data_IF_740099566294
#
_entry.id   IF_740099566294
#
_cell.length_a   1.000
_cell.length_b   1.000
_cell.length_c   1.000
_cell.angle_alpha   90.00
_cell.angle_beta   90.00
_cell.angle_gamma   90.00
#
_symmetry.space_group_name_H-M   'P 1'
#
loop_
_entity.id
_entity.type
_entity.pdbx_description
1 polymer ?
#
# COMPACT_ATOMS: atom_id res chain seq x y z
N UNK A 1 -1.97 4.30 43.04
CA UNK A 1 -0.44 4.67 42.81
C UNK A 1 0.08 4.05 41.83
N UNK A 2 0.28 2.76 41.90
CA UNK A 2 0.97 2.18 41.21
C UNK A 2 0.57 1.83 39.69
N UNK A 3 -0.67 2.12 39.54
CA UNK A 3 -1.19 1.54 38.25
C UNK A 3 -1.27 2.78 37.49
N UNK A 4 -1.42 4.25 38.14
CA UNK A 4 -0.95 5.72 37.60
C UNK A 4 0.28 6.19 37.19
N UNK A 5 1.36 5.64 37.96
CA UNK A 5 2.42 6.01 37.23
C UNK A 5 2.83 5.14 36.27
N UNK A 6 2.24 3.67 36.31
CA UNK A 6 2.40 2.86 35.31
C UNK A 6 1.88 3.09 33.88
N UNK A 7 0.59 4.00 33.87
CA UNK A 7 -0.13 4.07 32.29
C UNK A 7 0.71 5.46 31.85
N UNK A 8 1.07 6.49 33.08
CA UNK A 8 2.38 7.35 32.33
C UNK A 8 3.59 6.94 31.93
N UNK A 9 4.20 5.88 32.24
CA UNK A 9 5.66 5.85 31.67
C UNK A 9 5.37 4.57 30.57
N UNK A 10 4.31 3.88 30.16
CA UNK A 10 3.87 3.65 28.65
C UNK A 10 3.42 4.40 27.94
N UNK A 11 2.53 5.62 28.34
CA UNK A 11 2.13 6.82 27.48
C UNK A 11 3.68 7.66 27.08
N UNK A 12 4.71 7.63 28.11
CA UNK A 12 5.67 8.45 27.81
C UNK A 12 6.42 7.17 26.68
N UNK A 13 6.59 5.97 27.05
CA UNK A 13 7.79 5.07 26.42
C UNK A 13 6.56 5.22 24.50
N UNK A 14 4.87 5.20 24.28
CA UNK A 14 4.54 4.95 23.03
C UNK A 14 4.58 6.50 22.58
N UNK A 15 5.31 7.84 22.97
CA UNK A 15 5.30 8.97 22.63
C UNK A 15 4.08 10.01 22.71
N UNK A 16 3.12 9.14 23.28
CA UNK A 16 1.79 10.28 23.54
C UNK A 16 2.05 11.11 24.41
N UNK A 17 2.04 10.74 25.69
CA UNK A 17 2.33 11.58 26.65
C UNK A 17 2.98 13.16 25.62
N UNK A 18 3.86 13.16 25.51
CA UNK A 18 4.30 14.58 25.02
C UNK A 18 3.23 15.17 24.10
N UNK A 19 2.51 14.73 23.08
CA UNK A 19 1.95 14.83 22.56
C UNK A 19 0.34 15.77 22.87
N UNK A 20 0.04 15.14 24.10
CA UNK A 20 -1.43 15.23 24.69
C UNK A 20 -0.95 16.42 25.82
N UNK A 21 -0.06 16.50 25.84
CA UNK A 21 0.95 17.41 26.71
C UNK A 21 0.74 19.00 25.88
N UNK A 22 1.34 18.36 24.94
CA UNK A 22 1.51 19.99 23.91
C UNK A 22 0.00 20.80 23.44
N UNK A 23 -0.94 19.99 23.38
CA UNK A 23 -2.23 20.29 23.42
C UNK A 23 -3.14 20.51 24.88
N UNK A 24 -2.75 20.34 25.85
CA UNK A 24 -3.12 20.30 26.73
C UNK A 24 -4.20 19.46 27.26
N UNK A 25 -4.11 18.42 27.24
CA UNK A 25 -5.01 16.51 27.26
C UNK A 25 -4.34 16.11 27.57
N UNK A 26 -3.05 15.77 29.07
CA UNK A 26 -2.58 15.25 29.87
C UNK A 26 -3.43 14.64 31.00
N UNK A 27 -4.80 14.85 30.72
CA UNK A 27 -5.70 14.09 31.92
C UNK A 27 -5.42 12.69 32.03
N UNK A 28 -5.46 12.37 33.37
CA UNK A 28 -5.39 10.73 33.03
C UNK A 28 -6.59 9.99 32.93
N UNK A 29 -7.67 10.05 32.31
CA UNK A 29 -8.36 10.08 31.49
C UNK A 29 -8.03 9.36 29.90
N UNK A 30 -7.83 10.70 29.73
CA UNK A 30 -7.14 10.79 27.63
C UNK A 30 -6.25 9.80 27.79
N UNK A 31 -4.78 9.63 29.11
CA UNK A 31 -3.67 8.87 29.30
C UNK A 31 -4.28 7.47 29.08
N UNK A 32 -5.63 7.11 30.01
CA UNK A 32 -5.50 5.20 30.26
C UNK A 32 -6.82 5.27 28.46
N UNK A 33 -6.67 6.08 27.85
CA UNK A 33 -8.00 5.84 26.45
C UNK A 33 -6.65 6.07 25.46
N UNK A 34 -5.93 6.90 25.70
CA UNK A 34 -4.29 6.61 24.39
C UNK A 34 -3.81 5.32 24.51
N UNK A 35 -3.47 5.27 25.71
CA UNK A 35 -2.44 3.75 25.80
C UNK A 35 -3.47 2.38 25.75
N UNK A 36 -4.68 2.45 26.16
CA UNK A 36 -5.59 1.25 25.42
C UNK A 36 -5.84 1.32 24.14
N UNK A 37 -6.19 2.49 23.48
CA UNK A 37 -6.24 2.82 22.11
C UNK A 37 -5.31 1.87 20.86
N UNK A 38 -3.95 2.43 21.74
CA UNK A 38 -2.49 2.18 21.31
C UNK A 38 -2.31 0.50 21.28
N UNK A 39 -2.97 -0.19 22.29
CA UNK A 39 -2.96 -2.18 22.45
C UNK A 39 -3.16 -2.12 22.08
N UNK A 40 -5.06 -1.59 22.07
CA UNK A 40 -6.25 -2.61 20.81
C UNK A 40 -5.87 -2.32 19.30
N UNK A 41 -4.78 -1.20 18.96
CA UNK A 41 -4.82 -0.83 17.23
C UNK A 41 -3.01 -1.98 17.15
N UNK A 42 -2.68 -1.98 18.27
CA UNK A 42 -1.15 -2.83 18.17
C UNK A 42 -0.47 -1.46 17.51
N UNK A 43 -0.67 -0.04 18.05
CA UNK A 43 0.49 0.75 17.85
C UNK A 43 1.47 0.98 19.06
N UNK A 44 2.80 0.78 18.50
CA UNK A 44 3.54 0.89 19.91
C UNK A 44 4.30 2.58 19.96
N UNK A 45 3.85 3.33 18.80
CA UNK A 45 4.38 4.58 19.26
C UNK A 45 3.62 6.29 18.63
N UNK A 46 3.59 6.99 18.64
CA UNK A 46 2.69 8.12 17.95
C UNK A 46 3.21 7.66 16.63
N UNK A 47 4.43 7.58 16.16
CA UNK A 47 4.27 7.73 14.46
C UNK A 47 3.64 6.65 13.67
N UNK A 48 3.44 5.42 14.58
CA UNK A 48 2.56 4.21 14.34
C UNK A 48 0.71 4.67 14.11
N UNK A 49 0.09 5.76 14.86
CA UNK A 49 -0.99 6.50 14.62
C UNK A 49 -1.12 7.21 13.75
N UNK A 50 0.11 7.75 13.38
CA UNK A 50 0.59 8.64 12.03
C UNK A 50 0.54 7.83 10.96
N UNK A 51 1.34 6.71 11.14
CA UNK A 51 1.56 5.84 9.65
C UNK A 51 0.60 4.94 9.27
N UNK A 52 -0.07 4.63 10.33
CA UNK A 52 -1.38 3.55 10.19
C UNK A 52 -2.87 4.09 10.17
N UNK A 53 -2.50 5.56 9.77
CA UNK A 53 -3.99 6.28 9.55
C UNK A 53 -4.76 6.62 10.61
N UNK A 54 -4.54 6.43 12.09
CA UNK A 54 -5.27 5.94 13.14
C UNK A 54 -5.87 6.89 13.89
N UNK A 55 -5.05 8.15 12.90
CA UNK A 55 -5.11 9.72 13.96
C UNK A 55 -6.88 10.49 14.26
N UNK A 56 -7.66 9.92 12.94
CA UNK A 56 -8.98 10.17 13.52
C UNK A 56 -9.82 9.21 14.44
N UNK A 57 -9.38 7.90 14.07
CA UNK A 57 -9.71 6.94 15.33
C UNK A 57 -9.26 7.10 16.84
N UNK A 58 -7.90 8.02 16.92
CA UNK A 58 -6.99 8.05 17.75
C UNK A 58 -8.02 9.69 18.38
N UNK A 59 -8.12 10.16 17.71
CA UNK A 59 -8.79 11.25 17.96
C UNK A 59 -10.64 11.33 18.98
N UNK A 60 -11.40 10.20 18.24
CA UNK A 60 -12.18 10.00 18.49
C UNK A 60 -12.58 8.91 19.43
N UNK A 61 -11.43 8.39 19.66
CA UNK A 61 -11.27 7.48 21.11
C UNK A 61 -11.27 8.03 22.34
N UNK A 62 -10.57 9.33 22.56
CA UNK A 62 -10.78 10.42 23.32
C UNK A 62 -11.71 11.12 23.35
N UNK A 63 -12.50 10.84 22.51
CA UNK A 63 -14.09 11.07 23.17
C UNK A 63 -14.31 12.76 22.52
N UNK A 64 -12.79 13.50 22.36
CA UNK A 64 -12.24 14.97 21.63
C UNK A 64 -14.21 15.88 21.36
N UNK A 65 -13.94 16.86 21.93
CA UNK A 65 -14.90 18.21 21.17
C UNK A 65 -14.79 18.63 19.91
N UNK A 66 -15.19 19.49 18.78
CA UNK A 66 -14.64 19.47 17.50
C UNK A 66 -13.14 20.51 17.87
N UNK A 67 -13.37 21.26 18.64
CA UNK A 67 -11.90 22.18 18.81
C UNK A 67 -10.95 21.21 19.44
N UNK A 68 -10.31 21.00 20.65
CA UNK A 68 -9.47 20.02 20.89
C UNK A 68 -9.29 18.88 20.29
N UNK A 69 -10.05 18.17 19.42
CA UNK A 69 -10.09 17.02 18.83
C UNK A 69 -9.14 18.01 17.10
N UNK A 70 -9.24 18.87 17.12
CA UNK A 70 -8.33 19.44 15.43
C UNK A 70 -7.21 19.84 16.17
N UNK A 71 -6.71 20.20 17.56
CA UNK A 71 -5.76 20.81 17.52
C UNK A 71 -4.82 19.25 17.80
N UNK A 72 -5.06 18.37 18.79
CA UNK A 72 -4.96 16.90 18.82
C UNK A 72 -4.44 16.74 17.17
N UNK A 73 -5.22 16.75 16.16
CA UNK A 73 -5.01 16.64 14.87
C UNK A 73 -4.07 16.78 14.16
N UNK A 74 -3.75 18.41 14.53
CA UNK A 74 -2.34 18.88 14.38
C UNK A 74 -1.27 18.91 14.67
N UNK A 75 -1.48 18.67 16.03
CA UNK A 75 0.10 17.86 16.99
C UNK A 75 0.58 16.67 16.44
N UNK A 76 -0.35 15.64 16.07
CA UNK A 76 -0.20 14.43 15.42
C UNK A 76 0.71 14.41 13.90
N UNK A 77 0.54 15.78 13.50
CA UNK A 77 0.87 15.75 11.61
C UNK A 77 2.16 16.45 11.99
N UNK A 78 3.03 16.00 10.64
CA UNK A 78 4.07 16.43 10.58
C UNK A 78 4.60 17.71 10.60
N UNK A 79 5.50 18.36 10.55
CA UNK A 79 5.65 20.37 10.53
C UNK A 79 6.27 20.39 8.89
N UNK A 80 6.28 19.89 8.57
CA UNK A 80 6.21 20.23 6.82
C UNK A 80 5.79 21.23 6.50
N UNK A 81 5.34 21.89 6.89
CA UNK A 81 3.88 23.43 6.66
C UNK A 81 5.54 24.85 5.95
N UNK A 82 6.79 24.44 6.28
CA UNK A 82 7.66 25.38 6.55
C UNK A 82 8.30 25.35 5.46
N UNK A 83 8.43 24.56 4.49
CA UNK A 83 9.07 24.04 3.26
C UNK A 83 8.51 24.29 2.10
N UNK A 84 7.70 24.26 2.19
CA UNK A 84 6.47 24.49 1.21
C UNK A 84 6.03 26.30 0.90
N UNK A 85 6.82 26.60 2.24
CA UNK A 85 6.05 28.47 1.80
C UNK A 85 7.97 29.12 1.08
N UNK A 86 8.80 28.54 1.66
CA UNK A 86 10.20 28.91 1.21
C UNK A 86 10.37 28.67 -0.29
N UNK A 87 9.34 27.76 -0.75
CA UNK A 87 9.65 26.94 -2.39
C UNK A 87 9.16 28.00 -3.25
N UNK A 88 8.36 29.03 -2.76
CA UNK A 88 7.83 30.33 -3.73
C UNK A 88 8.24 31.42 -3.66
N UNK A 89 9.42 31.03 -3.22
CA UNK A 89 10.34 32.96 -3.46
C UNK A 89 11.29 32.89 -4.46
N UNK A 90 11.33 31.86 -5.30
CA UNK A 90 12.95 31.28 -6.19
C UNK A 90 11.89 30.69 -7.63
N UNK A 91 11.37 31.51 -8.12
CA UNK A 91 11.23 31.15 -9.62
C UNK A 91 12.37 31.48 -10.43
N UNK A 92 13.53 30.21 -11.15
CA UNK A 92 14.20 30.12 -12.07
C UNK A 92 14.10 28.67 -12.99
N UNK A 93 14.32 29.60 -14.37
CA UNK A 93 13.45 28.64 -15.09
C UNK A 93 14.47 27.33 -15.44
N UNK A 94 13.22 26.64 -16.44
CA UNK A 94 13.72 25.00 -16.43
C UNK A 94 14.85 24.53 -17.36
N UNK A 95 15.51 23.89 -16.47
CA UNK A 95 16.80 23.11 -16.96
C UNK A 95 16.89 21.49 -16.41
N UNK A 96 16.49 21.25 -17.12
CA UNK A 96 16.60 19.36 -17.15
C UNK A 96 16.93 18.73 -15.79
N UNK A 97 15.43 17.68 -14.81
CA UNK A 97 15.70 17.30 -13.85
C UNK A 97 16.42 16.33 -14.07
N UNK A 98 16.74 15.55 -13.51
CA UNK A 98 18.24 14.20 -13.94
C UNK A 98 16.92 13.11 -13.94
N UNK A 99 16.30 12.36 -14.72
CA UNK A 99 15.58 11.29 -14.68
C UNK A 99 16.67 10.47 -13.57
N UNK A 100 16.24 10.03 -12.48
CA UNK A 100 16.02 8.86 -11.33
C UNK A 100 15.91 7.67 -12.04
N UNK A 101 16.87 7.42 -12.86
CA UNK A 101 16.53 6.07 -13.41
C UNK A 101 16.81 5.06 -12.66
N UNK A 102 15.79 4.51 -11.50
CA UNK A 102 16.16 3.61 -10.48
C UNK A 102 16.81 2.23 -11.34
N UNK A 103 17.63 2.18 -10.73
CA UNK A 103 18.27 0.60 -10.94
C UNK A 103 17.68 -0.41 -10.76
N UNK A 104 18.08 -1.47 -11.91
CA UNK A 104 16.95 -3.01 -12.06
C UNK A 104 17.64 -3.56 -10.57
N UNK A 105 16.63 -3.45 -9.94
CA UNK A 105 16.57 -4.44 -8.34
C UNK A 105 16.93 -6.16 -8.76
N UNK A 106 18.52 -6.30 -8.31
CA UNK A 106 19.35 -7.63 -8.16
C UNK A 106 18.27 -8.66 -8.09
N UNK A 107 18.25 -9.30 -8.51
CA UNK A 107 17.48 -11.11 -8.78
C UNK A 107 17.22 -11.78 -7.39
N UNK A 108 18.78 -11.47 -6.63
CA UNK A 108 19.41 -12.42 -5.45
C UNK A 108 18.38 -11.63 -4.27
N UNK A 109 18.34 -10.35 -4.50
CA UNK A 109 17.05 -9.53 -3.45
C UNK A 109 15.59 -9.51 -3.33
N UNK A 110 15.75 -10.48 -4.72
CA UNK A 110 13.91 -11.09 -4.58
C UNK A 110 13.32 -12.04 -3.81
N UNK A 111 14.43 -12.95 -3.42
CA UNK A 111 14.76 -14.33 -2.76
C UNK A 111 14.04 -14.39 -1.59
N UNK A 112 13.65 -15.08 -0.90
CA UNK A 112 13.20 -14.93 0.47
C UNK A 112 13.93 -15.02 1.24
N UNK A 113 15.26 -15.64 0.78
CA UNK A 113 16.45 -15.36 1.87
C UNK A 113 17.78 -14.17 1.24
N UNK A 114 17.02 -13.35 0.54
CA UNK A 114 17.91 -12.43 -0.19
C UNK A 114 18.25 -11.90 1.09
N UNK A 115 19.59 -10.35 1.16
CA UNK A 115 19.95 -9.70 1.89
C UNK A 115 18.71 -8.82 2.55
N UNK A 116 18.98 -8.44 3.93
CA UNK A 116 18.04 -7.60 5.00
C UNK A 116 17.72 -6.19 4.16
N UNK A 117 16.28 -5.71 4.17
CA UNK A 117 16.15 -5.01 3.33
C UNK A 117 15.96 -3.33 4.60
N UNK A 118 17.07 -2.71 4.12
CA UNK A 118 16.82 -1.40 5.08
C UNK A 118 15.97 -0.31 4.91
N UNK A 119 15.97 0.55 6.13
CA UNK A 119 15.03 1.40 5.90
C UNK A 119 15.63 2.71 4.27
N UNK A 120 16.55 2.57 4.53
CA UNK A 120 16.80 3.38 3.16
C UNK A 120 16.61 2.77 2.07
N UNK A 121 17.23 1.65 1.92
CA UNK A 121 16.63 1.01 0.74
C UNK A 121 15.40 1.25 0.51
N UNK A 122 14.41 0.83 1.70
CA UNK A 122 12.48 0.76 0.92
C UNK A 122 12.47 2.69 0.94
N UNK A 123 12.91 3.31 1.60
CA UNK A 123 12.51 4.56 1.43
C UNK A 123 13.06 5.49 0.18
N UNK A 124 14.48 5.08 -0.48
CA UNK A 124 14.95 5.21 -2.02
C UNK A 124 13.94 4.35 -2.54
N UNK A 125 13.50 3.04 -3.08
CA UNK A 125 12.91 2.71 -3.70
C UNK A 125 11.26 2.91 -3.98
N UNK A 126 10.87 3.16 -2.73
CA UNK A 126 9.42 4.27 -2.85
C UNK A 126 9.56 5.31 -3.44
N UNK A 127 10.57 6.34 -3.01
CA UNK A 127 10.76 7.31 -3.99
C UNK A 127 10.81 7.52 -5.34
N UNK A 128 11.29 6.83 -5.94
CA UNK A 128 11.91 6.38 -7.18
C UNK A 128 11.00 5.69 -7.77
N UNK A 129 9.89 5.05 -7.12
CA UNK A 129 9.03 4.65 -7.83
C UNK A 129 7.45 5.78 -7.55
N UNK A 130 7.98 6.70 -7.10
CA UNK A 130 6.91 8.12 -7.21
C UNK A 130 7.34 8.92 -7.94
N UNK A 131 8.67 9.02 -8.50
CA UNK A 131 8.96 9.64 -9.72
C UNK A 131 8.71 9.37 -10.97
N UNK A 132 7.87 8.16 -11.22
CA UNK A 132 6.94 7.65 -12.13
C UNK A 132 5.67 8.12 -12.41
N UNK A 133 5.14 9.37 -10.81
CA UNK A 133 3.74 9.51 -10.99
C UNK A 133 4.47 10.78 -11.94
N UNK A 134 5.85 11.47 -12.11
CA UNK A 134 5.44 12.54 -12.64
C UNK A 134 5.00 13.61 -11.97
N UNK A 135 4.45 14.80 -13.07
CA UNK A 135 3.66 15.96 -12.04
C UNK A 135 2.06 15.61 -11.47
N UNK A 136 1.67 13.75 -11.72
CA UNK A 136 0.44 14.37 -11.30
C UNK A 136 0.50 13.57 -9.65
N UNK A 137 -0.54 13.90 -8.98
CA UNK A 137 -0.77 13.58 -8.07
C UNK A 137 -1.41 12.02 -7.89
N UNK A 138 -1.45 11.30 -6.90
CA UNK A 138 -1.85 10.33 -6.34
C UNK A 138 -3.50 9.86 -7.19
N UNK A 139 -3.77 10.95 -6.62
CA UNK A 139 -5.49 11.19 -6.74
C UNK A 139 -6.12 10.97 -8.12
N UNK A 140 -5.25 11.72 -9.36
CA UNK A 140 -5.00 11.84 -10.28
C UNK A 140 -4.78 10.96 -10.52
N UNK A 141 -3.83 9.84 -10.31
CA UNK A 141 -3.15 8.27 -10.76
C UNK A 141 -4.54 7.58 -11.02
N UNK A 142 -4.70 6.92 -12.25
CA UNK A 142 -5.69 5.54 -12.57
C UNK A 142 -4.77 4.87 -13.30
N UNK A 143 -4.30 3.89 -12.72
CA UNK A 143 -3.27 3.01 -13.86
C UNK A 143 -4.33 1.92 -14.13
N UNK A 144 -3.68 1.24 -15.18
CA UNK A 144 -4.41 0.19 -16.09
C UNK A 144 -4.04 -1.35 -15.35
N UNK A 145 -2.85 -1.11 -14.31
CA UNK A 145 -2.23 -2.22 -13.49
C UNK A 145 -2.21 -2.30 -12.11
N UNK A 146 -2.66 -2.84 -11.16
CA UNK A 146 -2.43 -2.74 -10.11
C UNK A 146 -1.95 -4.07 -9.18
N UNK A 147 -1.10 -3.89 -8.74
CA UNK A 147 -0.51 -4.68 -7.53
C UNK A 147 -0.65 -5.02 -6.74
N UNK A 148 -1.09 -6.04 -5.74
CA UNK A 148 -1.61 -6.52 -4.58
C UNK A 148 -0.65 -7.52 -3.81
N UNK A 149 -0.14 -7.18 -3.20
CA UNK A 149 1.36 -7.24 -2.16
C UNK A 149 1.13 -7.15 -0.81
N UNK A 150 1.83 -8.19 -0.05
CA UNK A 150 2.00 -7.66 1.70
C UNK A 150 3.60 -7.56 1.60
N UNK A 151 3.90 -6.40 2.15
CA UNK A 151 5.60 -6.58 2.63
C UNK A 151 6.78 -7.41 2.80
N UNK A 152 5.78 -8.36 3.62
CA UNK A 152 6.75 -9.69 4.22
C UNK A 152 7.74 -9.82 4.88
N UNK A 153 7.80 -8.47 5.57
CA UNK A 153 9.04 -8.53 6.75
C UNK A 153 9.56 -9.64 7.34
N UNK A 154 10.56 -9.79 7.53
CA UNK A 154 11.21 -11.02 8.42
C UNK A 154 11.69 -10.59 9.29
N UNK A 155 10.96 -11.08 10.75
CA UNK A 155 11.12 -10.43 11.82
C UNK A 155 12.93 -10.73 12.28
N UNK A 156 14.02 -9.27 12.63
CA UNK A 156 15.07 -9.43 13.22
C UNK A 156 15.97 -9.42 11.85
N UNK A 157 15.58 -9.45 10.59
CA UNK A 157 16.07 -9.56 9.48
C UNK A 157 16.09 -7.74 8.81
N UNK A 158 14.90 -7.92 8.22
CA UNK A 158 14.21 -6.47 7.78
C UNK A 158 13.89 -5.49 8.86
N UNK A 159 13.87 -4.70 7.69
CA UNK A 159 13.86 -2.92 8.26
C UNK A 159 12.21 -2.98 8.82
N UNK A 160 11.42 -2.04 9.57
CA UNK A 160 10.06 -2.14 9.89
C UNK A 160 9.17 -1.82 8.92
N UNK A 161 8.38 -2.65 8.67
CA UNK A 161 7.37 -1.57 7.01
C UNK A 161 8.73 -2.34 5.42
N UNK A 162 9.69 -2.82 5.26
CA UNK A 162 10.08 -3.27 4.31
C UNK A 162 10.50 -4.86 4.64
N UNK A 163 10.13 -5.60 3.11
CA UNK A 163 10.67 -6.71 3.29
C UNK A 163 10.21 -7.29 1.76
N UNK A 164 10.56 -8.80 1.06
CA UNK A 164 10.83 -9.44 0.00
C UNK A 164 9.94 -8.92 -1.30
N UNK A 165 8.59 -8.97 -0.43
CA UNK A 165 7.17 -8.63 -1.34
C UNK A 165 7.16 -6.76 -1.71
N UNK A 166 8.06 -5.96 -1.10
CA UNK A 166 8.07 -4.77 -1.32
C UNK A 166 8.45 -4.56 -2.82
N UNK A 167 10.08 -5.64 -2.66
CA UNK A 167 10.98 -5.18 -3.79
C UNK A 167 10.83 -6.13 -4.76
N UNK A 168 9.79 -7.41 -4.54
CA UNK A 168 9.70 -7.84 -6.01
C UNK A 168 8.09 -7.35 -6.35
N UNK A 169 7.35 -6.63 -5.52
CA UNK A 169 5.90 -5.57 -6.31
C UNK A 169 6.87 -4.73 -7.12
N UNK A 170 7.89 -3.92 -6.53
CA UNK A 170 8.60 -2.96 -7.40
C UNK A 170 9.61 -3.44 -8.58
N UNK A 171 10.06 -4.48 -8.30
CA UNK A 171 10.73 -5.23 -9.86
C UNK A 171 9.54 -4.95 -10.37
N UNK A 172 8.40 -5.67 -10.59
CA UNK A 172 7.29 -5.49 -11.24
C UNK A 172 7.01 -4.44 -11.90
N UNK A 173 7.03 -3.46 -10.94
CA UNK A 173 6.31 -2.09 -12.00
C UNK A 173 7.54 -1.45 -12.45
N UNK A 174 8.91 -1.58 -12.10
CA UNK A 174 10.07 -1.16 -12.64
C UNK A 174 9.72 -1.54 -13.97
N UNK A 175 9.24 -3.12 -14.52
CA UNK A 175 9.36 -3.99 -15.64
C UNK A 175 7.96 -3.26 -16.75
N UNK A 176 6.86 -3.22 -15.77
CA UNK A 176 5.96 -2.27 -16.44
C UNK A 176 6.29 -0.72 -16.29
N UNK A 177 6.90 -0.04 -16.02
CA UNK A 177 7.17 1.35 -16.45
C UNK A 177 8.21 1.37 -17.74
N UNK A 178 8.80 -0.07 -17.66
CA UNK A 178 9.79 0.27 -18.25
C UNK A 178 9.35 -0.32 -19.85
N UNK A 179 7.88 -0.75 -19.70
CA UNK A 179 7.42 -0.91 -20.79
C UNK A 179 6.23 -0.14 -21.40
N UNK A 180 5.84 1.11 -20.38
CA UNK A 180 4.63 1.95 -20.64
C UNK A 180 3.89 2.09 -20.17
N UNK A 181 3.90 0.99 -19.37
CA UNK A 181 2.48 0.17 -19.37
C UNK A 181 2.31 1.39 -17.78
N UNK A 182 1.07 1.78 -17.24
CA UNK A 182 0.45 2.74 -16.38
C UNK A 182 0.08 1.69 -15.17
N UNK A 183 1.02 1.75 -13.52
CA UNK A 183 0.72 0.75 -12.86
C UNK A 183 0.82 1.24 -11.48
N UNK A 184 0.18 0.81 -10.57
CA UNK A 184 0.32 1.16 -9.12
C UNK A 184 0.47 -0.27 -7.78
N UNK A 185 0.81 0.23 -6.97
CA UNK A 185 0.22 -0.41 -5.26
C UNK A 185 0.29 0.01 -4.66
N UNK A 186 0.17 -0.62 -3.13
CA UNK A 186 0.19 0.35 -2.22
C UNK A 186 1.64 1.19 -1.80
N UNK A 187 2.58 0.80 -2.78
CA UNK A 187 3.77 1.76 -2.59
C UNK A 187 3.88 3.07 -3.31
N UNK A 188 2.78 3.55 -4.19
CA UNK A 188 2.68 4.45 -4.42
C UNK A 188 1.63 5.50 -3.46
N UNK A 189 0.94 4.64 -2.16
CA UNK A 189 0.43 5.20 -1.42
C UNK A 189 1.36 6.10 -0.95
N UNK A 190 0.81 7.49 -0.96
CA UNK A 190 1.58 8.22 -0.36
C UNK A 190 1.49 8.38 1.35
N UNK A 191 2.52 8.21 2.36
CA UNK A 191 2.93 8.64 3.90
C UNK A 191 1.93 8.96 4.43
N UNK A 192 1.12 8.77 5.13
CA UNK A 192 0.24 9.09 6.01
C UNK A 192 -1.58 8.96 5.63
N UNK A 193 -1.20 8.36 4.09
CA UNK A 193 -3.10 8.62 3.45
C UNK A 193 -3.49 7.21 3.85
N UNK A 194 -4.82 6.89 3.55
CA UNK A 194 -5.53 5.99 4.08
C UNK A 194 -5.48 4.59 2.78
N UNK A 195 -4.84 3.51 3.25
CA UNK A 195 -4.43 2.34 2.80
C UNK A 195 -5.62 1.87 1.88
N UNK A 196 -6.98 2.23 2.16
CA UNK A 196 -8.17 2.11 1.07
C UNK A 196 -8.11 3.12 0.19
N UNK A 197 -7.07 4.11 -0.25
CA UNK A 197 -7.17 4.81 -1.75
C UNK A 197 -7.03 3.91 -2.05
N UNK A 198 -5.97 3.20 -2.35
CA UNK A 198 -5.65 2.17 -2.99
C UNK A 198 -6.61 1.03 -3.67
N UNK A 199 -7.50 0.62 -3.17
CA UNK A 199 -8.95 0.27 -3.37
C UNK A 199 -9.79 0.86 -4.12
N UNK A 200 -9.70 2.21 -4.23
CA UNK A 200 -10.58 3.05 -5.31
C UNK A 200 -9.69 3.16 -6.94
N UNK A 201 -8.36 2.86 -6.52
CA UNK A 201 -7.85 2.77 -7.89
C UNK A 201 -8.04 1.00 -8.69
N UNK A 202 -8.59 -0.07 -8.09
CA UNK A 202 -9.04 -1.06 -8.46
C UNK A 202 -10.58 -1.28 -8.99
N UNK A 203 -11.31 -1.00 -7.95
CA UNK A 203 -12.82 -1.05 -8.28
C UNK A 203 -13.73 0.61 -7.60
N UNK A 204 -13.81 1.32 -8.82
CA UNK A 204 -14.41 2.70 -8.45
C UNK A 204 -15.00 2.93 -9.97
N UNK A 205 -16.16 3.91 -10.39
CA UNK A 205 -16.44 4.62 -11.35
C UNK A 205 -14.92 5.45 -12.38
N UNK A 206 -14.17 5.37 -11.59
CA UNK A 206 -12.99 6.13 -12.26
C UNK A 206 -11.70 5.38 -12.45
N UNK A 207 -12.29 3.98 -11.90
CA UNK A 207 -10.77 2.89 -11.91
C UNK A 207 -10.30 2.76 -13.61
N UNK A 208 -9.38 2.41 -13.81
CA UNK A 208 -8.96 2.36 -15.54
C UNK A 208 -8.49 1.12 -14.96
N UNK A 209 -8.30 0.43 -14.11
CA UNK A 209 -7.39 -0.93 -13.52
C UNK A 209 -8.10 -2.18 -14.72
N UNK A 210 -7.67 -2.66 -15.07
CA UNK A 210 -7.97 -3.79 -16.05
C UNK A 210 -7.03 -5.09 -15.36
N UNK A 211 -6.05 -4.87 -15.04
CA UNK A 211 -5.09 -6.45 -14.35
C UNK A 211 -4.92 -5.94 -13.13
N UNK A 212 -5.16 -7.40 -12.04
CA UNK A 212 -4.95 -7.24 -10.76
C UNK A 212 -3.68 -8.11 -11.19
N UNK A 213 -2.42 -7.93 -10.53
CA UNK A 213 -1.36 -8.65 -10.62
C UNK A 213 -1.21 -9.28 -8.78
N UNK A 214 -1.36 -10.33 -8.51
CA UNK A 214 -1.59 -10.61 -6.62
C UNK A 214 0.11 -11.91 -6.45
N UNK A 215 0.86 -11.26 -5.81
CA UNK A 215 1.68 -12.13 -5.43
C UNK A 215 1.67 -12.86 -4.04
N UNK A 216 1.58 -13.89 -4.20
CA UNK A 216 0.77 -14.79 -3.48
C UNK A 216 2.76 -15.32 -2.33
N UNK A 217 2.51 -14.96 -1.25
CA UNK A 217 3.14 -15.23 -0.30
C UNK A 217 2.64 -15.67 1.36
N UNK A 218 3.05 -16.58 1.94
CA UNK A 218 2.83 -16.47 3.46
C UNK A 218 2.24 -15.33 3.96
N UNK A 219 2.88 -14.03 3.91
CA UNK A 219 2.50 -12.61 4.03
C UNK A 219 1.06 -12.17 3.71
N UNK A 220 0.98 -12.58 2.07
CA UNK A 220 -0.20 -12.02 1.32
C UNK A 220 -1.31 -12.41 2.12
N UNK A 221 -1.42 -13.96 2.49
CA UNK A 221 -2.11 -14.43 3.16
C UNK A 221 -3.07 -14.04 4.78
N UNK A 222 -2.36 -13.71 5.17
CA UNK A 222 -2.29 -12.44 6.73
C UNK A 222 -2.48 -11.20 6.35
N UNK A 223 -2.63 -10.67 4.89
CA UNK A 223 -3.32 -9.55 5.03
C UNK A 223 -4.51 -9.04 4.79
N UNK A 224 -5.22 -9.31 5.65
CA UNK A 224 -6.21 -8.24 5.11
C UNK A 224 -7.19 -7.23 4.15
N UNK A 225 -5.97 -6.05 3.99
CA UNK A 225 -5.62 -5.25 2.85
C UNK A 225 -5.90 -6.38 1.42
N UNK A 226 -4.65 -7.19 1.58
CA UNK A 226 -4.23 -7.95 0.50
C UNK A 226 -5.95 -8.73 0.19
N UNK A 227 -7.04 -9.51 0.83
CA UNK A 227 -7.93 -10.10 0.57
C UNK A 227 -9.51 -8.71 -0.21
N UNK A 228 -9.21 -8.08 0.67
CA UNK A 228 -10.23 -6.78 0.24
C UNK A 228 -10.03 -6.56 -0.99
N UNK A 229 -8.52 -6.60 -1.37
CA UNK A 229 -8.25 -5.96 -3.35
C UNK A 229 -8.56 -7.14 -3.37
N UNK A 230 -8.09 -8.30 -3.33
CA UNK A 230 -8.92 -9.15 -4.52
C UNK A 230 -10.17 -9.65 -4.37
N UNK A 231 -11.13 -9.58 -3.14
CA UNK A 231 -12.44 -9.35 -3.54
C UNK A 231 -13.30 -8.11 -4.55
N UNK A 232 -12.28 -7.15 -4.20
CA UNK A 232 -12.72 -5.77 -4.65
C UNK A 232 -12.16 -6.44 -6.54
N UNK A 233 -11.27 -6.91 -6.67
CA UNK A 233 -11.06 -7.56 -8.24
C UNK A 233 -12.65 -8.69 -8.76
N UNK A 234 -12.68 -9.80 -7.82
CA UNK A 234 -13.71 -9.97 -8.09
C UNK A 234 -15.03 -9.49 -8.17
N UNK A 235 -15.24 -8.27 -7.99
CA UNK A 235 -16.67 -7.87 -8.38
C UNK A 235 -16.13 -7.23 -9.51
N UNK A 236 -15.05 -7.07 -9.83
CA UNK A 236 -15.25 -5.31 -11.38
C UNK A 236 -15.16 -6.50 -12.68
N UNK A 237 -16.09 -6.10 -13.24
CA UNK A 237 -16.75 -6.30 -14.64
C UNK A 237 -15.36 -7.17 -15.41
N UNK A 238 -14.22 -6.62 -15.54
CA UNK A 238 -13.76 -6.71 -16.65
C UNK A 238 -12.25 -6.91 -15.77
N UNK A 239 -12.00 -7.25 -14.78
CA UNK A 239 -10.93 -7.06 -13.89
C UNK A 239 -9.91 -8.54 -14.50
N UNK A 240 -8.91 -8.83 -15.10
CA UNK A 240 -8.06 -10.11 -14.91
C UNK A 240 -7.25 -9.94 -13.89
N UNK A 241 -7.21 -11.42 -12.88
CA UNK A 241 -6.74 -11.62 -11.78
C UNK A 241 -5.29 -12.23 -12.51
N UNK A 242 -4.01 -11.98 -11.79
CA UNK A 242 -2.83 -13.02 -12.80
C UNK A 242 -2.41 -13.29 -10.84
N UNK A 243 -2.84 -14.28 -10.19
CA UNK A 243 -1.82 -14.83 -9.42
C UNK A 243 -0.36 -15.36 -10.14
N UNK A 244 0.92 -14.85 -9.11
CA UNK A 244 2.43 -14.71 -9.04
C UNK A 244 2.54 -15.73 -7.42
N UNK A 245 3.45 -17.17 -8.32
CA UNK A 245 3.84 -17.58 -7.55
C UNK A 245 5.18 -17.25 -6.43
N UNK A 246 5.36 -16.55 -5.59
CA UNK A 246 6.67 -15.61 -4.69
C UNK A 246 7.31 -16.28 -3.42
N UNK A 247 6.00 -17.36 -3.23
CA UNK A 247 7.03 -17.96 -1.71
C UNK A 247 6.36 -19.32 -1.85
N UNK A 248 7.86 -20.16 -1.71
CA UNK A 248 7.14 -21.63 -0.91
C UNK A 248 7.46 -22.51 0.79
N UNK A 249 7.03 -22.96 1.16
CA UNK A 249 5.58 -23.21 0.49
C UNK A 249 4.42 -22.52 1.49
N UNK A 250 3.10 -22.52 -0.04
CA UNK A 250 2.25 -21.59 0.62
C UNK A 250 0.99 -22.11 1.65
N UNK A 251 0.28 -21.32 2.41
CA UNK A 251 -0.54 -21.80 3.27
C UNK A 251 -1.95 -22.39 2.80
N UNK A 252 -2.48 -23.25 3.70
CA UNK A 252 -3.34 -24.96 2.63
C UNK A 252 -4.57 -23.60 2.69
N UNK A 253 -5.68 -23.90 2.47
CA UNK A 253 -6.99 -23.12 2.25
C UNK A 253 -7.44 -22.53 3.45
N UNK A 254 -7.33 -23.69 4.34
CA UNK A 254 -7.45 -23.33 5.60
C UNK A 254 -6.67 -22.26 6.97
N UNK A 255 -5.37 -22.25 5.96
CA UNK A 255 -4.57 -21.35 6.84
C UNK A 255 -4.77 -20.08 6.51
N UNK A 256 -5.82 -19.69 5.00
CA UNK A 256 -5.52 -18.27 4.40
C UNK A 256 -6.14 -17.51 5.46
N UNK A 257 -5.62 -16.07 5.89
CA UNK A 257 -5.86 -15.42 6.89
C UNK A 257 -7.35 -15.47 7.34
N UNK A 258 -6.55 -16.60 8.44
CA UNK A 258 -7.00 -16.64 9.65
C UNK A 258 -7.94 -15.70 10.55
N UNK A 259 -7.36 -14.58 10.79
CA UNK A 259 -7.68 -13.50 11.48
C UNK A 259 -9.19 -12.97 10.97
N UNK A 260 -9.66 -13.20 9.86
CA UNK A 260 -11.08 -12.94 9.43
C UNK A 260 -11.72 -13.14 10.09
N UNK A 261 -12.44 -12.21 10.86
CA UNK A 261 -14.00 -12.67 11.34
C UNK A 261 -15.12 -12.95 10.77
N UNK A 262 -15.93 -13.56 11.11
CA UNK A 262 -17.45 -13.95 10.69
C UNK A 262 -18.17 -13.38 9.74
N UNK A 263 -17.84 -12.14 9.74
CA UNK A 263 -18.56 -10.88 9.15
C UNK A 263 -18.51 -11.28 7.57
N UNK A 264 -17.15 -11.44 7.32
CA UNK A 264 -16.37 -11.54 6.46
C UNK A 264 -16.10 -12.80 5.58
N UNK A 265 -16.29 -13.70 6.65
CA UNK A 265 -16.76 -15.80 5.59
C UNK A 265 -16.87 -15.67 4.36
N UNK A 266 -17.90 -14.83 4.01
CA UNK A 266 -18.61 -14.98 2.73
C UNK A 266 -17.29 -14.41 1.50
N UNK A 267 -16.98 -13.78 2.03
CA UNK A 267 -15.48 -12.52 0.97
C UNK A 267 -14.59 -13.63 0.86
N UNK A 268 -14.06 -14.07 2.20
CA UNK A 268 -12.78 -15.05 2.40
C UNK A 268 -13.40 -16.33 0.91
N UNK A 269 -14.52 -16.76 1.22
CA UNK A 269 -14.80 -18.06 0.10
C UNK A 269 -14.97 -18.24 -1.21
N UNK A 270 -15.57 -15.99 -1.65
CA UNK A 270 -15.46 -15.65 -2.88
C UNK A 270 -14.06 -15.49 -3.07
N UNK A 271 -13.30 -15.22 -2.95
CA UNK A 271 -11.32 -14.35 -2.97
C UNK A 271 -11.04 -16.19 -3.13
N UNK A 272 -11.04 -16.86 -2.12
CA UNK A 272 -10.16 -18.48 -2.16
C UNK A 272 -10.66 -19.12 -3.52
N UNK A 273 -12.16 -19.27 -3.50
CA UNK A 273 -12.86 -20.17 -4.60
C UNK A 273 -12.01 -19.14 -6.34
N UNK A 274 -12.42 -17.78 -6.57
CA UNK A 274 -11.25 -17.57 -7.57
C UNK A 274 -10.22 -17.73 -7.66
N UNK A 275 -9.27 -17.64 -6.76
CA UNK A 275 -8.15 -17.67 -6.39
C UNK A 275 -7.84 -19.06 -6.83
N UNK A 276 -8.00 -19.59 -6.94
CA UNK A 276 -8.23 -21.40 -6.59
C UNK A 276 -8.42 -21.84 -7.75
N UNK A 277 -9.56 -21.01 -8.53
CA UNK A 277 -9.85 -21.34 -10.29
C UNK A 277 -8.54 -20.58 -11.02
N UNK A 278 -7.81 -20.13 -10.83
CA UNK A 278 -6.72 -19.61 -11.66
C UNK A 278 -5.29 -19.78 -10.97
N UNK A 279 -4.77 -20.51 -12.70
CA UNK A 279 -2.93 -21.17 -12.35
C UNK A 279 -2.18 -20.23 -12.01
N UNK A 280 -1.71 -19.67 -10.89
CA UNK A 280 -0.64 -19.08 -10.82
C UNK A 280 0.89 -19.42 -11.33
N UNK A 281 1.60 -18.38 -12.22
CA UNK A 281 2.70 -18.20 -12.34
C UNK A 281 3.68 -18.43 -11.52
N UNK A 282 5.07 -18.65 -11.86
CA UNK A 282 4.84 -19.92 -12.97
C UNK A 282 4.14 -21.44 -12.69
N UNK A 283 4.14 -22.24 -13.56
CA UNK A 283 2.97 -23.57 -13.36
C UNK A 283 3.59 -24.10 -12.64
N UNK A 284 4.81 -23.93 -12.81
CA UNK A 284 5.67 -25.17 -11.47
C UNK A 284 7.42 -23.92 -11.21
N UNK A 285 7.93 -23.92 -10.11
CA UNK A 285 8.79 -23.10 -9.37
C UNK A 285 8.44 -21.78 -9.22
N UNK A 286 8.81 -20.81 -8.70
CA UNK A 286 8.47 -19.26 -8.01
C UNK A 286 9.22 -18.31 -9.22
N UNK A 287 7.92 -17.26 -9.35
CA UNK A 287 8.33 -16.21 -10.32
C UNK A 287 9.60 -15.69 -10.75
N UNK A 288 10.15 -15.50 -9.48
CA UNK A 288 11.41 -14.65 -9.28
C UNK A 288 12.64 -15.81 -9.65
N UNK A 289 12.77 -17.46 -9.91
CA UNK A 289 13.59 -17.86 -10.28
C UNK A 289 14.19 -17.97 -11.23
N UNK A 290 13.45 -16.91 -12.71
CA UNK A 290 14.03 -17.37 -13.72
C UNK A 290 13.52 -15.80 -14.23
N UNK A 291 14.61 -14.66 -14.93
CA UNK A 291 14.31 -13.23 -15.18
C UNK A 291 13.27 -13.26 -16.66
N UNK A 292 12.89 -14.39 -17.35
CA UNK A 292 12.07 -14.34 -18.54
C UNK A 292 10.81 -14.46 -18.18
N UNK A 293 10.12 -14.73 -16.64
CA UNK A 293 8.71 -14.56 -16.24
C UNK A 293 8.57 -13.20 -16.37
N UNK A 294 9.57 -12.18 -15.90
CA UNK A 294 8.68 -10.94 -15.69
C UNK A 294 9.10 -10.41 -17.08
N UNK A 295 9.43 -10.80 -18.18
CA UNK A 295 9.53 -10.83 -19.77
C UNK A 295 8.14 -11.04 -19.90
N UNK A 296 7.92 -12.32 -19.76
CA UNK A 296 6.66 -12.52 -20.29
C UNK A 296 5.19 -12.37 -19.48
N UNK A 297 5.04 -12.01 -18.43
CA UNK A 297 3.98 -11.19 -17.78
C UNK A 297 4.19 -9.86 -17.96
N UNK A 298 5.13 -9.47 -18.64
CA UNK A 298 4.92 -7.71 -19.51
C UNK A 298 4.03 -7.98 -20.66
N UNK A 299 4.97 -8.76 -21.44
CA UNK A 299 4.09 -9.47 -22.73
C UNK A 299 2.65 -9.95 -22.40
N UNK A 300 2.19 -10.36 -21.44
CA UNK A 300 0.60 -10.99 -21.35
C UNK A 300 0.54 -9.68 -20.94
N UNK A 301 0.67 -9.09 -20.18
CA UNK A 301 -0.24 -7.81 -19.87
C UNK A 301 -0.12 -6.80 -20.58
N UNK A 302 0.74 -6.27 -21.30
CA UNK A 302 0.35 -5.53 -22.83
C UNK A 302 -0.81 -6.07 -23.60
N UNK A 303 -0.95 -7.40 -23.90
CA UNK A 303 -1.87 -7.91 -24.69
C UNK A 303 -2.92 -7.60 -23.67
N UNK A 304 -3.05 -7.97 -23.11
CA UNK A 304 -4.12 -7.76 -22.31
C UNK A 304 -4.75 -6.43 -22.43
N UNK A 305 -3.62 -4.88 -21.99
CA UNK A 305 -4.35 -3.88 -21.95
C UNK A 305 -5.09 -3.17 -23.42
N UNK A 306 -4.29 -3.81 -24.21
CA UNK A 306 -4.13 -3.12 -25.58
C UNK A 306 -5.52 -4.13 -26.09
N UNK A 307 -6.08 -5.04 -25.54
CA UNK A 307 -7.93 -5.40 -25.68
C UNK A 307 -8.91 -4.26 -25.15
N UNK A 308 -8.51 -4.04 -24.48
CA UNK A 308 -9.86 -2.98 -23.61
C UNK A 308 -9.51 -1.76 -24.67
N UNK A 309 -8.90 -0.94 -25.62
CA UNK A 309 -8.74 -0.24 -25.87
C UNK A 309 -9.57 -0.17 -27.69
N UNK A 310 -10.62 -0.89 -28.01
CA UNK A 310 -10.57 -1.00 -29.60
C UNK A 310 -12.04 0.42 -29.44
N UNK A 311 -11.45 0.98 -29.98
CA UNK A 311 -12.12 2.19 -30.80
C UNK A 311 -13.79 2.10 -31.06
N UNK A 312 -14.50 2.54 -29.84
CA UNK A 312 -16.15 2.63 -30.21
C UNK A 312 -16.12 3.57 -31.34
N UNK A 313 -15.81 3.19 -32.67
CA UNK A 313 -16.44 4.13 -33.98
C UNK A 313 -17.47 3.78 -34.02
N UNK A 314 -18.22 4.51 -34.05
CA UNK A 314 -19.68 4.98 -34.16
C UNK A 314 -19.86 6.72 -34.11
N UNK A 315 -19.32 6.66 -35.66
CA UNK A 315 -19.40 8.40 -35.86
C UNK A 315 -21.11 8.23 -36.58
N UNK A 316 -21.80 9.58 -35.54
CA UNK A 316 -23.18 9.68 -36.32
C UNK A 316 -23.14 10.32 -37.70
N UNK A 317 -23.64 9.50 -38.40
CA UNK A 317 -23.67 9.67 -39.69
C UNK A 317 -24.70 11.52 -39.69
N UNK A 318 -24.06 12.33 -40.12
CA UNK A 318 -25.20 13.57 -40.59
C UNK A 318 -26.73 13.22 -41.03
N UNK A 319 -27.55 13.67 -40.29
CA UNK A 319 -29.14 14.74 -41.79
C UNK A 319 -29.31 15.50 -41.36
N UNK A 320 -28.84 15.99 -42.23
CA UNK A 320 -29.54 17.44 -42.69
C UNK A 320 -31.16 17.01 -43.49
N UNK A 321 -31.70 17.68 -43.06
CA UNK A 321 -33.18 18.40 -43.57
C UNK A 321 -33.58 19.38 -42.82
#
# INVERSE_FOLDING_TARGET
MAAREEMRLLSEALGVFSVLQSVKLDSDENIAAAVKFCDEKGAESVDDIVQNGFVDDFVSALRLKSIPGRKLKAALQPLDSLASQLSRRGERPASSRPQLSARPIEPKLLLREGAPVTTEQANDLQQSLHAHLGSRSWDEWWPQVCISYATGTRPGVDARGAGPGMLQAAAIMQALHGAGIPCASGLHVPPGSNWKDFLIKIDSRFSRCEVLIVLLSSAFFRSHPCLLEVHKATQAKRMKIIPLRCEEPLPNKDEQWLDVGMQDARLLDEVQSQLGSINALPARGLFFDDEKYLKELVAQITKEVSRGTTPNVKAGARHKT
#
